data_IF_909360492951
#
_entry.id   IF_909360492951
#
_cell.length_a   1.000
_cell.length_b   1.000
_cell.length_c   1.000
_cell.angle_alpha   90.00
_cell.angle_beta   90.00
_cell.angle_gamma   90.00
#
_symmetry.space_group_name_H-M   'P 1'
#
loop_
_entity.id
_entity.type
_entity.pdbx_description
1 polymer ?
#
# COMPACT_ATOMS: atom_id res chain seq x y z
N UNK A 1 -3.67 -5.86 20.09
CA UNK A 1 -2.56 -4.70 19.92
C UNK A 1 -1.91 -4.93 21.30
N UNK A 2 -2.19 -4.77 22.21
CA UNK A 2 -1.73 -4.87 23.54
C UNK A 2 -0.56 -5.90 23.89
N UNK A 3 -0.92 -7.14 23.39
CA UNK A 3 -0.30 -8.40 23.51
C UNK A 3 0.46 -8.42 22.63
N UNK A 4 1.56 -9.63 22.67
CA UNK A 4 2.36 -10.16 21.71
C UNK A 4 3.74 -9.13 21.35
N UNK A 5 4.53 -9.78 20.61
CA UNK A 5 5.73 -9.21 20.57
C UNK A 5 5.67 -7.83 19.06
N UNK A 6 6.68 -7.47 19.20
CA UNK A 6 6.26 -6.07 18.08
C UNK A 6 6.01 -6.27 16.92
N UNK A 7 6.35 -7.16 16.18
CA UNK A 7 6.08 -7.20 14.91
C UNK A 7 4.45 -8.17 14.91
N UNK A 8 4.12 -8.25 16.00
CA UNK A 8 2.69 -9.24 16.00
C UNK A 8 1.39 -8.05 16.14
N UNK A 9 2.19 -7.40 17.39
CA UNK A 9 1.06 -5.79 17.68
C UNK A 9 1.32 -5.23 16.06
N UNK A 10 1.98 -4.86 15.61
CA UNK A 10 2.30 -4.09 13.85
C UNK A 10 1.49 -5.26 12.86
N UNK A 11 1.20 -6.02 13.07
CA UNK A 11 0.42 -6.97 11.95
C UNK A 11 -1.07 -6.60 12.46
N UNK A 12 -1.54 -6.79 13.41
CA UNK A 12 -2.71 -6.49 14.82
C UNK A 12 -3.05 -5.21 14.15
N UNK A 13 -2.14 -3.85 13.92
CA UNK A 13 -2.95 -2.94 14.08
C UNK A 13 -2.56 -2.55 12.36
N UNK A 14 -2.34 -3.11 11.39
CA UNK A 14 -2.72 -2.79 10.28
C UNK A 14 -3.89 -4.10 10.04
N UNK A 15 -4.10 -5.36 10.48
CA UNK A 15 -5.32 -5.43 10.60
C UNK A 15 -6.48 -5.28 10.64
N UNK A 16 -6.87 -5.06 11.76
CA UNK A 16 -7.68 -3.90 12.86
C UNK A 16 -8.00 -2.36 11.77
N UNK A 17 -6.59 -1.71 11.34
CA UNK A 17 -7.24 -0.72 10.41
C UNK A 17 -7.51 -1.52 9.16
N UNK A 18 -7.26 -2.15 8.37
CA UNK A 18 -8.34 -2.93 7.03
C UNK A 18 -9.97 -3.03 7.38
N UNK A 19 -9.61 -3.84 8.40
CA UNK A 19 -11.21 -4.05 9.28
C UNK A 19 -12.63 -2.87 9.36
N UNK A 20 -11.59 -1.97 9.57
CA UNK A 20 -12.75 -0.17 10.29
C UNK A 20 -12.73 -0.40 8.62
N UNK A 21 -12.14 -0.17 7.81
CA UNK A 21 -12.43 0.44 6.18
C UNK A 21 -13.19 -0.45 5.79
N UNK A 22 -13.29 -1.66 5.88
CA UNK A 22 -14.12 -2.41 5.51
C UNK A 22 -15.23 -2.78 6.03
N UNK A 23 -15.66 -2.16 7.09
CA UNK A 23 -16.58 -2.07 7.92
C UNK A 23 -17.78 -1.07 8.17
N UNK A 24 -16.80 -0.19 7.13
CA UNK A 24 -17.58 1.79 6.73
C UNK A 24 -17.97 0.94 4.81
N UNK A 25 -17.57 -0.41 4.47
CA UNK A 25 -18.08 -0.30 3.26
C UNK A 25 -16.90 0.39 1.86
N UNK A 26 -15.57 0.09 2.25
CA UNK A 26 -14.44 0.33 1.25
C UNK A 26 -13.79 -0.73 1.20
N UNK A 27 -13.42 -0.71 -0.44
CA UNK A 27 -12.49 -1.13 -0.45
C UNK A 27 -11.11 -1.39 0.14
N UNK A 28 -10.42 -2.53 0.27
CA UNK A 28 -9.09 -2.33 0.88
C UNK A 28 -7.93 -2.80 -0.56
N UNK A 29 -8.19 -3.11 -1.63
CA UNK A 29 -7.53 -4.11 -2.48
C UNK A 29 -8.07 -3.20 -3.70
N UNK A 30 -6.35 -3.44 -4.67
CA UNK A 30 -7.00 -2.75 -6.07
C UNK A 30 -8.20 -3.56 -6.86
N UNK A 31 -8.47 -5.04 -6.74
CA UNK A 31 -8.90 -5.97 -8.02
C UNK A 31 -10.62 -5.30 -7.28
N UNK A 32 -10.76 -5.57 -5.92
CA UNK A 32 -11.80 -4.80 -5.33
C UNK A 32 -12.51 -3.21 -6.53
N UNK A 33 -11.56 -2.99 -7.02
CA UNK A 33 -11.90 -1.44 -8.15
C UNK A 33 -11.52 -1.31 -9.48
N UNK A 34 -11.35 -2.19 -9.88
CA UNK A 34 -10.77 -3.40 -11.26
C UNK A 34 -9.69 -2.42 -11.33
N UNK A 35 -8.78 -2.06 -10.68
CA UNK A 35 -7.03 -1.76 -10.75
C UNK A 35 -5.90 -2.96 -10.62
N UNK A 36 -5.50 -3.46 -11.97
CA UNK A 36 -4.94 -4.39 -12.16
C UNK A 36 -3.03 -3.72 -12.73
N UNK A 37 -2.59 -4.79 -12.72
CA UNK A 37 -0.64 -4.89 -13.09
C UNK A 37 -0.53 -4.19 -13.92
N UNK A 38 -0.96 -3.42 -15.02
CA UNK A 38 -0.74 -2.39 -16.10
C UNK A 38 -0.69 -1.27 -15.41
N UNK A 39 -1.55 -1.06 -14.47
CA UNK A 39 -1.81 0.12 -13.74
C UNK A 39 -0.39 -0.03 -12.23
N UNK A 40 0.08 -0.45 -12.44
CA UNK A 40 1.14 -0.01 -11.45
C UNK A 40 2.22 -0.30 -12.06
N UNK A 41 2.44 -0.93 -13.51
CA UNK A 41 3.30 -0.88 -14.08
C UNK A 41 3.21 1.05 -14.78
N UNK A 42 2.55 1.55 -14.81
CA UNK A 42 2.03 2.73 -15.57
C UNK A 42 2.29 3.61 -14.33
N UNK A 43 2.05 3.32 -13.32
CA UNK A 43 2.71 4.41 -11.68
C UNK A 43 4.38 4.78 -11.66
N UNK A 44 4.86 3.60 -11.90
CA UNK A 44 6.41 3.27 -11.30
C UNK A 44 6.92 3.80 -12.86
N UNK A 45 6.57 3.88 -13.71
CA UNK A 45 6.96 4.56 -15.37
C UNK A 45 6.89 5.80 -15.01
N UNK A 46 5.82 6.60 -14.77
CA UNK A 46 5.56 8.56 -14.45
C UNK A 46 6.58 8.08 -13.33
N UNK A 47 5.99 7.93 -11.79
CA UNK A 47 7.14 8.13 -10.73
C UNK A 47 8.92 8.12 -11.20
N UNK A 48 9.10 7.33 -11.94
CA UNK A 48 10.56 7.51 -12.30
C UNK A 48 10.78 8.55 -13.73
N UNK A 49 9.95 8.72 -14.34
CA UNK A 49 10.12 10.15 -15.55
C UNK A 49 10.10 11.35 -14.58
N UNK A 50 9.58 11.33 -13.29
CA UNK A 50 9.30 12.93 -12.53
C UNK A 50 10.33 13.14 -11.79
N UNK A 51 11.24 11.87 -11.74
CA UNK A 51 12.43 12.10 -10.56
C UNK A 51 11.48 11.78 -8.90
N UNK A 52 10.12 10.90 -9.28
CA UNK A 52 9.44 11.01 -7.56
C UNK A 52 10.04 10.58 -6.57
N UNK A 53 10.37 11.17 -5.65
CA UNK A 53 10.79 10.79 -4.66
C UNK A 53 9.56 11.20 -3.09
N UNK A 54 8.71 10.35 -2.93
CA UNK A 54 7.55 10.66 -1.44
C UNK A 54 7.73 10.15 -0.73
N UNK A 55 6.88 10.60 0.81
CA UNK A 55 6.82 9.88 1.78
C UNK A 55 8.05 10.78 3.07
N UNK A 56 7.95 10.87 4.04
CA UNK A 56 8.66 11.83 4.62
C UNK A 56 10.22 11.96 4.85
N UNK A 57 11.02 10.81 4.56
CA UNK A 57 11.99 10.81 4.34
C UNK A 57 12.45 10.54 2.98
N UNK A 58 11.31 10.88 2.20
CA UNK A 58 11.87 10.75 0.63
C UNK A 58 12.55 9.32 -0.01
N UNK A 59 11.69 8.83 0.39
CA UNK A 59 12.81 7.34 0.32
C UNK A 59 11.38 6.40 -0.85
N UNK A 60 10.53 6.82 -0.83
CA UNK A 60 9.58 6.02 -1.97
C UNK A 60 9.82 7.00 -3.05
N UNK A 61 10.35 6.06 -3.98
CA UNK A 61 10.72 5.81 -5.61
C UNK A 61 9.33 5.07 -6.26
N UNK A 62 9.90 4.92 -7.27
CA UNK A 62 8.88 4.58 -8.19
C UNK A 62 8.80 3.06 -7.77
N UNK A 63 9.75 2.18 -7.56
CA UNK A 63 10.04 0.99 -7.61
C UNK A 63 9.54 0.40 -5.91
N UNK A 64 9.64 1.27 -4.86
CA UNK A 64 9.30 1.14 -3.67
C UNK A 64 7.71 1.22 -3.66
N UNK A 65 7.11 2.36 -4.47
CA UNK A 65 5.77 2.77 -5.23
C UNK A 65 4.75 1.24 -5.47
N UNK A 66 5.81 1.24 -6.26
CA UNK A 66 5.00 -0.86 -7.00
C UNK A 66 5.26 -1.74 -6.06
N UNK A 67 6.39 -1.76 -5.31
CA UNK A 67 6.23 -2.57 -4.36
C UNK A 67 5.06 -2.71 -3.52
N UNK A 68 4.96 -1.79 -2.82
CA UNK A 68 3.11 -1.15 -2.21
C UNK A 68 2.32 -1.84 -2.81
N UNK A 69 1.89 -1.09 -4.23
CA UNK A 69 0.80 -1.76 -4.84
C UNK A 69 0.80 -3.13 -5.33
N UNK A 70 1.57 -3.35 -5.31
CA UNK A 70 2.09 -5.44 -5.21
C UNK A 70 1.11 -5.74 -4.45
N UNK A 71 1.27 -5.23 -3.09
CA UNK A 71 0.77 -6.16 -2.01
C UNK A 71 -0.99 -5.89 -1.89
N UNK A 72 -0.70 -4.57 -2.42
CA UNK A 72 -2.46 -4.12 -2.66
C UNK A 72 -3.19 -4.54 -3.73
N UNK A 73 -2.21 -5.33 -4.56
CA UNK A 73 -3.12 -6.00 -5.65
C UNK A 73 -4.22 -6.96 -5.45
#
# INVERSE_FOLDING_TARGET
>A
IHTGSVTERIDAAIARTEEFFRSLGLATRLHEVNVGEDTIVEIERRFNERDAHYGERGEVTGAVARAILEKAL
#
